data_IF_221528219661
#
_entry.id   IF_221528219661
#
_cell.length_a   1.000
_cell.length_b   1.000
_cell.length_c   1.000
_cell.angle_alpha   90.00
_cell.angle_beta   90.00
_cell.angle_gamma   90.00
#
_symmetry.space_group_name_H-M   'P 1'
#
loop_
_entity.id
_entity.type
_entity.pdbx_description
1 polymer ?
#
# COMPACT_ATOMS: atom_id res chain seq x y z
N UNK A 1 4.03 11.34 40.47
CA UNK A 1 5.01 10.92 40.09
C UNK A 1 5.15 10.48 38.43
N UNK A 2 4.48 10.34 37.61
CA UNK A 2 5.03 10.78 35.66
C UNK A 2 5.37 11.99 35.62
N UNK A 3 4.76 13.23 35.87
CA UNK A 3 5.02 14.11 35.12
C UNK A 3 6.23 15.16 35.58
N UNK A 4 6.41 15.21 37.36
CA UNK A 4 7.62 15.33 37.86
C UNK A 4 8.65 15.01 38.03
N UNK A 5 8.92 13.58 38.70
CA UNK A 5 9.84 12.79 38.74
C UNK A 5 10.50 12.48 37.44
N UNK A 6 9.57 11.98 36.64
CA UNK A 6 10.37 11.49 35.16
C UNK A 6 11.36 12.59 34.23
N UNK A 7 10.35 13.80 34.66
CA UNK A 7 11.19 15.24 33.74
C UNK A 7 12.27 15.49 34.12
N UNK A 8 12.54 15.60 35.78
CA UNK A 8 13.35 16.02 36.76
C UNK A 8 14.64 14.90 36.65
N UNK A 9 14.50 13.54 36.38
CA UNK A 9 15.68 12.47 36.24
C UNK A 9 15.85 12.09 34.77
N UNK A 10 15.05 13.12 33.68
CA UNK A 10 15.62 12.47 32.13
C UNK A 10 14.89 10.92 32.34
N UNK A 11 14.27 10.71 32.33
CA UNK A 11 13.63 9.33 32.06
C UNK A 11 12.09 9.46 31.94
N UNK A 12 12.06 8.09 30.56
CA UNK A 12 10.88 8.17 30.27
C UNK A 12 9.33 8.58 31.00
N UNK A 13 8.46 8.23 30.79
CA UNK A 13 7.22 8.47 31.40
C UNK A 13 6.72 7.28 30.97
N UNK A 14 5.67 6.48 31.98
CA UNK A 14 5.02 6.02 32.43
C UNK A 14 5.08 5.07 31.20
N UNK A 15 4.33 5.59 30.06
CA UNK A 15 3.36 5.60 28.92
C UNK A 15 4.74 5.00 28.05
N UNK A 16 5.65 5.77 27.91
CA UNK A 16 7.03 5.58 26.91
C UNK A 16 7.60 4.15 27.34
N UNK A 17 7.71 4.07 28.66
CA UNK A 17 8.35 2.63 29.43
C UNK A 17 7.23 1.48 29.28
N UNK A 18 5.95 1.43 28.98
CA UNK A 18 5.34 0.51 28.75
C UNK A 18 5.29 -0.03 27.13
N UNK A 19 5.30 1.14 26.32
CA UNK A 19 6.02 0.85 24.87
C UNK A 19 6.78 0.16 25.00
N UNK A 20 8.14 0.82 25.00
CA UNK A 20 9.32 -0.08 25.18
C UNK A 20 9.14 -1.52 25.18
N UNK A 21 8.48 -1.76 26.40
CA UNK A 21 8.80 -3.22 27.34
C UNK A 21 7.70 -4.02 25.98
N UNK A 22 6.75 -3.23 25.73
CA UNK A 22 6.15 -4.18 24.58
C UNK A 22 6.44 -4.77 23.54
N UNK A 23 7.12 -3.23 22.96
CA UNK A 23 7.74 -3.68 21.71
C UNK A 23 9.11 -4.55 21.83
N UNK A 24 9.83 -4.49 22.72
CA UNK A 24 10.93 -5.85 22.97
C UNK A 24 10.86 -6.92 23.39
N UNK A 25 9.13 -7.01 24.44
CA UNK A 25 9.37 -8.32 24.35
C UNK A 25 8.22 -9.14 23.78
N UNK A 26 7.33 -8.00 23.01
CA UNK A 26 6.09 -9.13 22.50
C UNK A 26 6.60 -8.80 20.59
N UNK A 27 6.54 -7.21 20.25
CA UNK A 27 6.95 -7.28 18.54
C UNK A 27 7.77 -7.96 18.23
N UNK A 28 9.11 -7.62 18.51
CA UNK A 28 10.60 -7.92 18.21
C UNK A 28 10.60 -9.28 18.28
N UNK A 29 9.90 -10.14 19.50
CA UNK A 29 9.97 -11.68 19.49
C UNK A 29 9.98 -12.28 18.21
N UNK A 30 10.60 -12.98 17.60
CA UNK A 30 11.10 -13.74 16.40
C UNK A 30 9.68 -14.25 15.81
N UNK A 31 9.23 -14.76 16.49
CA UNK A 31 8.06 -15.91 15.95
C UNK A 31 6.99 -15.04 16.11
N UNK A 32 6.88 -14.20 16.69
CA UNK A 32 5.61 -12.94 16.64
C UNK A 32 6.16 -12.00 15.84
N UNK A 33 6.92 -11.39 15.47
CA UNK A 33 7.26 -10.65 14.28
C UNK A 33 6.98 -11.50 12.74
N UNK A 34 7.68 -12.62 12.52
CA UNK A 34 6.94 -13.44 11.25
C UNK A 34 5.77 -13.35 11.31
N UNK A 35 5.06 -13.96 12.22
CA UNK A 35 3.57 -14.25 12.27
C UNK A 35 2.98 -13.04 11.94
N UNK A 36 3.28 -11.46 12.89
CA UNK A 36 2.96 -10.35 12.13
C UNK A 36 2.82 -9.76 10.51
N UNK A 37 4.44 -10.24 10.44
CA UNK A 37 4.42 -9.60 9.21
C UNK A 37 3.92 -10.59 8.16
N UNK A 38 4.10 -11.74 7.92
CA UNK A 38 3.28 -12.62 7.16
C UNK A 38 1.70 -12.64 7.05
N UNK A 39 1.07 -12.50 8.47
CA UNK A 39 -0.17 -11.95 8.52
C UNK A 39 -0.83 -10.63 7.99
N UNK A 40 0.23 -9.57 8.33
CA UNK A 40 -0.25 -8.69 7.70
C UNK A 40 -0.24 -8.20 6.23
N UNK A 41 0.86 -8.85 5.55
CA UNK A 41 0.34 -9.34 4.20
C UNK A 41 -0.74 -10.23 3.80
N UNK A 42 -0.81 -10.95 4.53
CA UNK A 42 -2.37 -11.89 4.04
C UNK A 42 -3.90 -10.85 3.88
N UNK A 43 -3.88 -9.89 5.25
CA UNK A 43 -4.23 -9.11 5.56
C UNK A 43 -5.03 -7.87 4.51
N UNK A 44 -3.69 -7.47 3.90
CA UNK A 44 -3.52 -6.18 3.22
C UNK A 44 -3.79 -6.64 1.87
N UNK A 45 -3.36 -7.82 1.13
CA UNK A 45 -3.17 -8.33 0.07
C UNK A 45 -4.11 -7.71 -0.97
N UNK A 46 -3.29 -6.89 -2.18
CA UNK A 46 -4.01 -6.73 -2.82
C UNK A 46 -4.84 -7.04 -4.34
N UNK A 47 -4.94 -8.31 -4.01
CA UNK A 47 -5.09 -9.56 -5.08
C UNK A 47 -6.57 -10.57 -4.46
N UNK A 48 -6.82 -10.14 -3.32
CA UNK A 48 -8.19 -10.45 -2.34
C UNK A 48 -9.45 -9.47 -2.99
N UNK A 49 -9.65 -10.41 -3.93
CA UNK A 49 -11.28 -9.90 -4.99
C UNK A 49 -12.50 -9.96 -4.65
N UNK A 50 -12.74 -9.18 -2.96
CA UNK A 50 -14.41 -9.12 -2.78
C UNK A 50 -13.89 -9.61 -1.13
N UNK A 51 -12.96 -9.66 -0.70
CA UNK A 51 -12.43 -9.76 0.75
C UNK A 51 -13.42 -9.13 1.71
N UNK A 52 -14.54 -9.31 2.30
CA UNK A 52 -14.29 -8.19 3.48
C UNK A 52 -13.75 -8.00 4.60
N UNK A 53 -11.97 -7.23 4.19
CA UNK A 53 -11.43 -7.16 5.76
C UNK A 53 -12.01 -5.83 5.96
N UNK A 54 -12.01 -5.58 7.54
CA UNK A 54 -12.30 -4.86 8.20
C UNK A 54 -11.22 -3.62 8.46
N UNK A 55 -11.87 -2.80 7.83
CA UNK A 55 -11.31 -1.33 7.64
C UNK A 55 -10.66 -0.51 8.96
N UNK A 56 -11.75 -1.00 10.18
CA UNK A 56 -11.52 -0.73 11.32
C UNK A 56 -10.38 -1.51 12.25
N UNK A 57 -10.08 -3.16 11.86
CA UNK A 57 -9.34 -3.81 12.51
C UNK A 57 -8.26 -3.24 11.54
N UNK A 58 -7.52 -3.12 10.18
CA UNK A 58 -6.24 -2.60 9.55
C UNK A 58 -6.04 -1.22 9.88
N UNK A 59 -7.02 -0.29 10.52
CA UNK A 59 -6.35 0.91 10.78
C UNK A 59 -5.89 0.79 12.24
N UNK A 60 -6.64 0.28 13.21
CA UNK A 60 -6.00 -0.30 14.35
C UNK A 60 -4.28 -0.67 14.49
N UNK A 61 -4.42 -1.83 13.20
CA UNK A 61 -3.15 -2.26 13.66
C UNK A 61 -1.62 -1.16 13.07
N UNK A 62 -2.06 -0.24 12.04
CA UNK A 62 -1.50 0.70 11.69
C UNK A 62 -1.21 1.66 12.53
N UNK A 63 -2.07 2.20 13.80
CA UNK A 63 -1.80 2.93 14.32
C UNK A 63 -1.12 2.49 15.50
N UNK A 64 -1.62 0.92 16.28
CA UNK A 64 -0.33 0.04 17.04
C UNK A 64 1.09 0.27 16.68
N UNK A 65 1.81 -0.41 15.31
CA UNK A 65 2.47 -0.07 14.79
C UNK A 65 3.36 0.89 14.62
N UNK A 66 2.48 2.11 14.37
CA UNK A 66 3.17 3.65 14.60
C UNK A 66 3.49 3.96 15.80
N UNK A 67 2.55 3.77 16.88
CA UNK A 67 3.16 4.28 18.12
C UNK A 67 3.71 3.48 19.03
N UNK A 68 4.14 2.29 17.71
CA UNK A 68 4.98 1.74 18.50
C UNK A 68 6.50 2.21 17.86
N UNK A 69 6.57 2.96 17.14
CA UNK A 69 7.78 3.65 16.51
C UNK A 69 8.50 4.39 17.25
N UNK A 70 9.58 4.40 17.33
CA UNK A 70 10.79 5.23 17.88
C UNK A 70 11.55 6.01 16.64
N UNK A 71 11.25 5.09 15.72
CA UNK A 71 12.37 5.81 14.58
C UNK A 71 11.76 5.01 13.41
N UNK A 72 10.29 5.17 12.86
CA UNK A 72 9.78 4.65 12.05
C UNK A 72 10.28 3.43 11.29
N UNK A 73 10.95 2.32 12.19
CA UNK A 73 11.31 1.50 11.70
C UNK A 73 10.26 -0.13 11.95
N UNK A 74 9.43 0.27 12.65
CA UNK A 74 8.59 -1.31 12.84
C UNK A 74 7.22 -0.93 12.15
N UNK A 75 6.83 0.67 11.98
CA UNK A 75 5.71 0.54 10.63
C UNK A 75 6.02 -0.15 9.30
N UNK A 76 7.32 0.99 9.02
CA UNK A 76 7.62 0.39 8.02
C UNK A 76 8.64 -1.10 7.61
N UNK A 77 8.98 -1.11 8.30
CA UNK A 77 9.66 -2.70 8.24
C UNK A 77 9.22 -3.67 7.69
N UNK A 78 7.41 -3.78 8.98
CA UNK A 78 6.98 -5.23 9.44
C UNK A 78 5.91 -4.92 8.58
N UNK A 79 5.35 -3.74 7.80
CA UNK A 79 4.21 -3.46 6.94
C UNK A 79 4.61 -3.39 5.62
N UNK A 80 5.24 -1.56 5.78
CA UNK A 80 4.76 -0.85 4.18
C UNK A 80 5.61 -1.26 3.31
N UNK A 81 7.16 -1.51 3.83
CA UNK A 81 8.13 -2.21 2.65
C UNK A 81 7.63 -3.41 2.01
N UNK A 82 7.47 -4.41 2.80
CA UNK A 82 7.04 -5.50 2.57
C UNK A 82 5.36 -5.54 2.08
N UNK A 83 4.13 -4.71 2.05
CA UNK A 83 3.08 -4.28 1.38
C UNK A 83 3.18 -3.42 -0.08
N UNK A 84 4.09 -2.95 -0.12
CA UNK A 84 4.36 -2.51 -1.08
C UNK A 84 5.74 -3.03 -1.74
N UNK A 85 5.90 -3.70 -1.64
CA UNK A 85 6.76 -5.26 -2.46
C UNK A 85 6.24 -5.49 -3.05
N UNK A 86 5.06 -6.75 -2.54
CA UNK A 86 4.00 -7.10 -2.80
C UNK A 86 3.04 -6.41 -3.51
N UNK A 87 2.78 -5.48 -3.56
CA UNK A 87 1.55 -4.61 -4.38
C UNK A 87 2.35 -4.15 -6.33
N UNK A 88 3.58 -4.04 -5.79
CA UNK A 88 4.28 -3.74 -7.03
C UNK A 88 4.38 -4.37 -7.98
N UNK A 89 4.61 -6.34 -7.36
CA UNK A 89 4.30 -7.34 -8.13
C UNK A 89 3.31 -7.65 -8.82
N UNK A 90 2.37 -7.52 -7.92
CA UNK A 90 0.96 -7.75 -8.44
C UNK A 90 0.45 -6.95 -9.70
N UNK A 91 0.26 -5.39 -9.34
CA UNK A 91 -0.02 -4.47 -10.39
C UNK A 91 0.59 -4.67 -11.62
N UNK A 92 2.24 -5.28 -11.63
CA UNK A 92 2.95 -5.82 -12.68
C UNK A 92 2.44 -6.86 -13.50
N UNK A 93 2.08 -7.90 -12.70
CA UNK A 93 1.59 -9.20 -13.42
C UNK A 93 0.39 -8.72 -13.82
N UNK A 94 -0.54 -7.43 -12.99
CA UNK A 94 -2.22 -7.13 -13.56
C UNK A 94 -1.44 -6.28 -14.92
N UNK A 95 -1.03 -5.86 -14.71
CA UNK A 95 -0.98 -4.46 -16.30
C UNK A 95 -0.53 -5.82 -17.24
N UNK A 96 0.45 -6.55 -17.07
CA UNK A 96 0.87 -7.62 -18.27
C UNK A 96 -0.67 -8.33 -19.30
N UNK A 97 -0.76 -8.68 -18.12
CA UNK A 97 -2.30 -9.51 -18.20
C UNK A 97 -3.35 -8.76 -18.90
N UNK A 98 -3.66 -7.25 -18.36
CA UNK A 98 -4.61 -6.29 -19.23
C UNK A 98 -4.10 -6.26 -20.51
N UNK A 99 -2.86 -6.06 -20.86
CA UNK A 99 -2.19 -5.38 -22.16
C UNK A 99 -2.15 -6.63 -22.86
N UNK A 100 -2.20 -8.13 -22.56
CA UNK A 100 -2.19 -9.00 -23.31
C UNK A 100 -3.58 -9.72 -24.29
N UNK A 101 -4.40 -8.72 -23.20
CA UNK A 101 -6.37 -9.13 -23.24
C UNK A 101 -7.10 -7.89 -23.91
N UNK A 102 -6.55 -6.85 -23.54
CA UNK A 102 -7.50 -5.41 -24.10
C UNK A 102 -7.02 -4.68 -25.14
N UNK A 103 -7.89 -3.79 -26.20
CA UNK A 103 -6.94 -2.83 -26.41
C UNK A 103 -7.18 -1.54 -25.71
N UNK A 104 -6.50 -0.63 -26.50
CA UNK A 104 -5.83 0.66 -25.52
C UNK A 104 -6.95 1.24 -24.65
N UNK A 105 -8.09 1.38 -25.06
CA UNK A 105 -9.47 2.18 -24.35
C UNK A 105 -9.98 1.68 -23.13
N UNK A 106 -10.28 -0.10 -23.50
CA UNK A 106 -10.13 -0.72 -22.61
C UNK A 106 -9.13 -0.55 -21.54
N UNK A 107 -8.01 -0.49 -21.90
CA UNK A 107 -7.27 -0.68 -20.59
C UNK A 107 -6.79 0.06 -19.70
N UNK A 108 -6.95 1.20 -20.51
CA UNK A 108 -7.16 2.75 -19.69
C UNK A 108 -8.33 2.89 -18.79
N UNK A 109 -9.68 2.15 -19.30
CA UNK A 109 -10.38 2.55 -18.46
C UNK A 109 -10.42 1.80 -16.91
N UNK A 110 -9.96 0.34 -17.40
CA UNK A 110 -9.53 -0.93 -16.46
C UNK A 110 -8.49 -0.14 -15.45
N UNK A 111 -7.55 0.07 -15.62
CA UNK A 111 -6.25 0.83 -14.81
C UNK A 111 -6.72 2.04 -14.05
N UNK A 112 -8.01 2.99 -14.82
CA UNK A 112 -8.49 4.05 -13.79
C UNK A 112 -9.47 3.79 -12.81
N UNK A 113 -10.03 2.90 -13.25
CA UNK A 113 -10.88 1.96 -11.94
C UNK A 113 -10.20 1.11 -10.89
N UNK A 114 -9.08 0.77 -11.16
CA UNK A 114 -8.57 0.11 -10.25
C UNK A 114 -7.61 1.38 -9.56
N UNK A 115 -7.16 2.06 -9.97
CA UNK A 115 -6.03 3.13 -9.51
C UNK A 115 -6.91 3.38 -8.16
N UNK A 116 -8.58 3.58 -9.14
CA UNK A 116 -9.31 4.29 -8.01
C UNK A 116 -9.81 3.17 -6.66
N UNK A 117 -9.99 2.78 -7.07
CA UNK A 117 -10.16 1.11 -6.12
C UNK A 117 -9.24 1.09 -5.32
N UNK A 118 -7.91 1.29 -5.58
CA UNK A 118 -6.70 0.87 -4.48
C UNK A 118 -6.65 2.33 -3.64
N UNK A 119 -6.86 3.59 -4.31
CA UNK A 119 -6.63 4.40 -3.25
C UNK A 119 -8.06 4.43 -2.41
N UNK A 120 -9.21 4.35 -2.80
CA UNK A 120 -10.34 4.17 -1.15
C UNK A 120 -10.07 2.54 -0.79
N UNK A 121 -9.48 2.00 -0.99
CA UNK A 121 -9.17 0.77 -0.45
C UNK A 121 -7.90 1.27 0.69
N UNK A 122 -7.40 1.86 0.85
CA UNK A 122 -6.02 1.96 1.71
C UNK A 122 -6.37 3.52 2.33
N UNK A 123 -7.15 4.36 2.17
CA UNK A 123 -7.15 5.71 2.04
C UNK A 123 -7.90 5.63 3.81
N UNK A 124 -9.06 4.72 3.80
CA UNK A 124 -9.51 4.33 5.36
C UNK A 124 -8.45 4.01 6.40
N UNK A 125 -7.62 3.21 6.16
CA UNK A 125 -6.94 2.81 7.60
C UNK A 125 -5.27 2.94 7.24
N UNK A 126 -4.64 3.68 5.82
CA UNK A 126 -3.62 3.40 6.11
C UNK A 126 -2.99 4.84 6.25
N UNK A 127 -1.43 5.75 6.84
CA UNK A 127 -1.22 6.75 7.15
C UNK A 127 -1.50 7.51 5.35
N UNK A 128 -1.12 8.69 4.82
CA UNK A 128 -1.19 9.64 4.12
C UNK A 128 -0.16 9.00 3.08
N UNK A 129 1.06 9.50 3.98
CA UNK A 129 2.31 8.71 3.28
C UNK A 129 2.27 7.29 2.26
N UNK A 130 1.57 6.61 2.98
CA UNK A 130 1.72 4.83 2.52
C UNK A 130 0.94 5.12 1.36
N UNK A 131 -0.20 6.06 1.83
CA UNK A 131 -1.32 5.93 0.58
C UNK A 131 -0.85 6.99 -0.58
N UNK A 132 -0.11 8.01 -1.02
CA UNK A 132 0.85 8.54 -1.58
C UNK A 132 1.49 7.84 -2.40
N UNK A 133 2.39 6.92 -1.49
CA UNK A 133 3.22 5.57 -2.09
C UNK A 133 2.77 4.94 -3.02
N UNK A 134 1.38 4.18 -2.42
CA UNK A 134 1.05 3.31 -3.51
C UNK A 134 0.17 3.64 -4.57
N UNK A 135 -0.61 4.81 -4.63
CA UNK A 135 -0.70 5.29 -5.96
C UNK A 135 0.37 5.77 -6.95
N UNK A 136 0.69 6.21 -6.17
CA UNK A 136 2.49 6.54 -7.21
C UNK A 136 2.65 5.16 -7.78
N UNK A 137 3.05 4.19 -7.33
CA UNK A 137 3.62 2.56 -7.46
C UNK A 137 2.31 1.70 -8.15
N UNK A 138 0.90 2.42 -7.88
CA UNK A 138 0.58 2.08 -8.94
C UNK A 138 0.57 2.59 -10.64
N UNK A 139 0.34 4.17 -10.40
CA UNK A 139 0.72 4.99 -11.81
C UNK A 139 1.82 4.25 -12.43
N UNK A 140 2.95 3.79 -11.94
CA UNK A 140 3.96 3.74 -12.38
C UNK A 140 4.02 2.68 -13.11
N UNK A 141 3.19 1.46 -12.63
CA UNK A 141 3.52 0.24 -12.86
C UNK A 141 2.50 -0.10 -14.22
N UNK A 142 1.05 0.39 -13.97
CA UNK A 142 -0.14 0.42 -15.02
C UNK A 142 -0.12 1.62 -15.89
N UNK A 143 0.80 2.63 -15.93
CA UNK A 143 1.18 4.08 -17.09
C UNK A 143 2.58 4.35 -17.55
N UNK A 144 3.15 4.55 -16.22
CA UNK A 144 4.13 4.94 -17.20
C UNK A 144 5.14 3.95 -17.59
N UNK A 145 5.48 2.76 -17.02
CA UNK A 145 6.24 1.64 -17.77
C UNK A 145 6.07 1.07 -19.19
N UNK A 146 4.68 1.41 -19.37
CA UNK A 146 3.56 1.17 -20.73
C UNK A 146 3.21 2.47 -21.48
N UNK A 147 3.59 3.17 -21.16
CA UNK A 147 2.80 4.25 -22.14
C UNK A 147 3.19 4.48 -23.67
N UNK A 148 4.56 4.07 -23.95
CA UNK A 148 4.65 3.80 -25.30
C UNK A 148 3.83 2.87 -25.80
N UNK A 149 3.66 1.93 -25.57
CA UNK A 149 2.90 0.30 -25.51
C UNK A 149 1.33 0.64 -25.94
N UNK A 150 1.48 1.22 -25.14
CA UNK A 150 -0.21 1.55 -24.79
C UNK A 150 -0.34 3.09 -26.33
N UNK A 151 0.68 4.04 -26.39
CA UNK A 151 -0.07 4.74 -27.28
C UNK A 151 0.02 4.22 -29.14
N UNK A 152 1.16 3.37 -29.24
CA UNK A 152 0.99 2.34 -29.89
C UNK A 152 0.67 1.39 -30.54
N UNK A 153 -0.27 0.88 -29.67
CA UNK A 153 -1.14 -0.68 -29.54
C UNK A 153 -1.85 -0.16 -31.11
N UNK A 154 -1.58 -1.88 -31.83
CA UNK A 154 -1.83 -1.46 -33.35
C UNK A 154 -3.86 -1.58 -33.03
N UNK A 155 -4.38 -0.85 -34.13
CA UNK A 155 -6.11 -0.63 -34.38
C UNK A 155 -6.64 -0.26 -32.85
N UNK A 156 -5.72 0.53 -32.17
CA UNK A 156 -6.74 1.03 -30.83
C UNK A 156 -5.77 2.07 -30.52
N UNK A 157 -4.77 2.35 -30.39
CA UNK A 157 -3.60 3.41 -30.14
C UNK A 157 -4.31 4.55 -30.27
N UNK A 158 -3.71 5.98 -29.74
CA UNK A 158 -3.78 7.64 -29.78
C UNK A 158 -3.98 7.41 -31.71
N UNK A 159 -3.26 7.50 -32.20
CA UNK A 159 -3.75 7.29 -33.72
C UNK A 159 -4.53 6.52 -34.06
N UNK A 160 -5.38 5.60 -34.11
CA UNK A 160 -6.14 5.29 -34.39
C UNK A 160 -7.74 6.21 -33.69
N UNK A 161 -7.43 6.29 -32.31
CA UNK A 161 -8.46 7.41 -32.01
C UNK A 161 -8.55 8.65 -32.31
N UNK A 162 -7.72 9.11 -32.66
CA UNK A 162 -7.39 10.28 -33.51
C UNK A 162 -8.32 10.45 -34.93
N UNK A 163 -7.60 9.19 -36.19
CA UNK A 163 -8.31 8.79 -36.97
C UNK A 163 -9.66 8.61 -36.98
N UNK A 164 -9.96 7.86 -35.94
CA UNK A 164 -11.54 7.48 -35.68
C UNK A 164 -12.65 8.68 -35.44
N UNK A 165 -12.00 9.76 -35.27
CA UNK A 165 -12.54 10.48 -34.73
C UNK A 165 -12.86 11.59 -35.73
N UNK A 166 -12.16 11.82 -36.36
CA UNK A 166 -12.07 12.39 -37.67
C UNK A 166 -13.03 12.36 -39.44
N UNK A 167 -13.59 11.14 -38.68
CA UNK A 167 -14.89 10.78 -39.72
C UNK A 167 -16.33 11.37 -39.21
N UNK A 168 -16.37 12.03 -38.77
CA UNK A 168 -17.37 12.85 -38.40
C UNK A 168 -17.28 14.22 -38.59
#
# INVERSE_FOLDING_TARGET
MDHLYARVNGLDNTQLMSISLFRENIINYPTIQERLKSSLLNTFDPCQHGGVVNATTMKYICQMLITMDDNNSIYTEYFETPFLQHSANAYQQESEKLLAEKNASEYIREISARISQEYTRVVDYCPKSTVDCIVKMAEEEFIEKHATRIVEMESSGVVHMIESKNYD
#
